data_IF_406675722108
#
_entry.id   IF_406675722108
#
_cell.length_a   1.000
_cell.length_b   1.000
_cell.length_c   1.000
_cell.angle_alpha   90.00
_cell.angle_beta   90.00
_cell.angle_gamma   90.00
#
_symmetry.space_group_name_H-M   'P 1'
#
loop_
_entity.id
_entity.type
_entity.pdbx_description
1 polymer ?
#
# COMPACT_ATOMS: atom_id res chain seq x y z
N UNK A 1 -1.13 68.90 36.58
CA UNK A 1 -1.34 67.99 35.38
C UNK A 1 -1.44 66.52 35.60
N UNK A 2 -2.69 65.34 35.06
CA UNK A 2 -2.41 64.20 35.48
C UNK A 2 -2.54 64.00 37.08
N UNK A 3 -4.10 63.56 37.38
CA UNK A 3 -4.43 62.07 38.04
C UNK A 3 -4.25 61.00 38.28
N UNK A 4 -3.74 60.44 39.09
CA UNK A 4 -4.03 59.00 39.19
C UNK A 4 -4.60 58.81 39.93
N UNK A 5 -5.92 58.29 39.42
CA UNK A 5 -7.28 57.32 40.49
C UNK A 5 -6.67 55.62 40.80
N UNK A 6 -6.94 55.09 41.66
CA UNK A 6 -6.73 53.59 42.28
C UNK A 6 -7.94 53.20 41.65
N UNK A 7 -8.11 52.00 41.18
CA UNK A 7 -9.03 50.81 40.76
C UNK A 7 -9.61 50.61 42.10
N UNK A 8 -11.05 50.05 42.15
CA UNK A 8 -11.41 49.45 43.20
C UNK A 8 -11.63 47.75 43.62
N UNK A 9 -11.41 47.54 44.97
CA UNK A 9 -11.71 46.79 45.09
C UNK A 9 -12.80 45.98 44.49
N UNK A 10 -12.89 44.37 44.05
CA UNK A 10 -13.81 43.59 44.35
C UNK A 10 -14.84 43.26 45.46
N UNK A 11 -15.75 43.45 45.29
CA UNK A 11 -17.52 42.86 46.02
C UNK A 11 -17.21 41.51 46.06
N UNK A 12 -17.69 40.84 47.36
CA UNK A 12 -18.06 39.65 47.75
C UNK A 12 -19.69 39.45 47.34
N UNK A 13 -19.86 38.67 46.84
CA UNK A 13 -21.31 38.07 46.90
C UNK A 13 -21.59 36.37 47.23
N UNK A 14 -21.83 35.82 48.09
CA UNK A 14 -22.19 34.50 48.35
C UNK A 14 -23.45 33.57 47.70
N UNK A 15 -23.56 32.39 48.22
CA UNK A 15 -24.81 31.34 47.99
C UNK A 15 -24.72 30.76 46.72
N UNK A 16 -25.00 29.58 46.45
CA UNK A 16 -25.11 28.55 47.23
C UNK A 16 -24.86 26.87 46.91
N UNK A 17 -24.65 25.90 47.29
CA UNK A 17 -24.84 24.65 46.67
C UNK A 17 -26.57 24.16 46.65
N UNK A 18 -26.80 23.04 45.89
CA UNK A 18 -27.12 22.32 46.08
C UNK A 18 -26.47 20.24 45.69
N UNK A 19 -26.21 19.80 46.65
CA UNK A 19 -26.32 17.90 46.23
C UNK A 19 -27.25 17.26 46.16
N UNK A 20 -27.23 16.11 45.06
CA UNK A 20 -28.44 15.07 45.18
C UNK A 20 -28.36 14.90 43.76
N UNK A 21 -28.80 13.60 42.80
CA UNK A 21 -28.57 12.23 42.97
C UNK A 21 -29.50 12.02 42.23
N UNK A 22 -28.54 10.76 41.59
CA UNK A 22 -29.00 9.39 41.00
C UNK A 22 -30.21 9.38 40.34
N UNK A 23 -30.27 8.81 39.08
CA UNK A 23 -30.81 8.47 38.09
C UNK A 23 -30.42 8.02 36.65
N UNK A 24 -29.66 6.24 36.26
CA UNK A 24 -30.60 5.68 35.70
C UNK A 24 -31.12 6.00 35.02
N UNK A 25 -30.94 6.09 33.02
CA UNK A 25 -31.88 5.45 32.63
C UNK A 25 -31.13 5.22 31.26
N UNK A 26 -31.49 4.06 30.76
CA UNK A 26 -31.20 3.29 29.47
C UNK A 26 -31.88 4.05 28.01
N UNK A 27 -30.77 4.17 27.07
CA UNK A 27 -31.17 4.69 25.87
C UNK A 27 -30.82 4.07 24.95
N UNK A 28 -30.88 3.06 24.38
CA UNK A 28 -30.88 2.09 22.53
C UNK A 28 -30.14 3.38 21.81
N UNK A 29 -29.20 2.86 21.34
CA UNK A 29 -29.49 3.34 19.72
C UNK A 29 -29.20 2.21 18.79
N UNK A 30 -29.85 2.06 18.07
CA UNK A 30 -29.75 1.22 16.70
C UNK A 30 -28.78 1.95 15.66
N UNK A 31 -28.25 0.89 14.57
CA UNK A 31 -27.19 1.70 13.95
C UNK A 31 -27.84 2.40 12.30
N UNK A 32 -26.88 3.28 12.67
CA UNK A 32 -26.72 4.18 10.89
C UNK A 32 -26.25 3.09 9.56
N UNK A 33 -27.49 3.21 9.10
CA UNK A 33 -27.83 2.36 7.62
C UNK A 33 -27.98 3.55 6.72
N UNK A 34 -27.01 3.01 5.94
CA UNK A 34 -27.36 3.65 4.27
C UNK A 34 -27.78 5.18 3.81
N UNK A 35 -26.71 5.65 3.12
CA UNK A 35 -26.62 6.21 2.00
C UNK A 35 -25.77 5.88 1.32
N UNK A 36 -25.95 5.50 -0.16
CA UNK A 36 -26.47 5.80 -1.50
C UNK A 36 -25.08 6.44 -2.23
N UNK A 37 -24.62 5.14 -3.21
CA UNK A 37 -24.26 5.56 -4.64
C UNK A 37 -25.25 7.01 -5.52
N UNK A 38 -25.15 7.85 -6.07
CA UNK A 38 -25.33 7.55 -7.67
C UNK A 38 -24.35 8.16 -8.74
N UNK A 39 -24.28 6.84 -9.67
CA UNK A 39 -23.65 7.10 -10.98
C UNK A 39 -24.68 8.30 -11.71
N UNK A 40 -24.61 8.69 -12.81
CA UNK A 40 -24.83 9.14 -13.94
C UNK A 40 -24.87 11.13 -13.88
N UNK A 41 -24.02 11.05 -14.78
CA UNK A 41 -24.32 12.63 -15.49
C UNK A 41 -24.60 12.34 -16.69
N UNK A 42 -26.04 12.26 -17.26
CA UNK A 42 -26.57 12.69 -18.96
C UNK A 42 -25.98 13.65 -19.35
N UNK A 43 -25.56 14.09 -20.21
CA UNK A 43 -25.66 15.58 -21.62
C UNK A 43 -26.37 14.55 -22.48
N UNK A 44 -27.77 15.15 -22.49
CA UNK A 44 -28.59 15.21 -23.76
C UNK A 44 -27.78 16.67 -25.15
N UNK A 45 -27.26 16.81 -25.98
CA UNK A 45 -27.50 18.25 -26.38
C UNK A 45 -27.96 17.20 -28.36
N UNK A 46 -29.08 18.28 -28.48
CA UNK A 46 -30.02 17.77 -30.07
C UNK A 46 -29.52 18.90 -31.14
N UNK A 47 -28.79 18.50 -31.88
CA UNK A 47 -28.77 19.17 -33.20
C UNK A 47 -29.27 18.84 -34.55
N UNK A 48 -30.26 19.15 -34.76
CA UNK A 48 -30.94 18.81 -36.40
C UNK A 48 -30.33 19.54 -37.32
N UNK A 49 -30.41 18.63 -38.76
CA UNK A 49 -30.26 18.82 -39.92
C UNK A 49 -28.91 19.49 -40.72
N UNK A 50 -28.60 18.97 -42.15
CA UNK A 50 -29.16 18.95 -43.24
C UNK A 50 -28.82 17.38 -44.38
N UNK A 51 -29.62 17.25 -45.12
CA UNK A 51 -29.22 16.37 -45.89
C UNK A 51 -28.34 16.22 -47.08
N UNK A 52 -27.68 16.03 -47.83
CA UNK A 52 -26.55 16.36 -49.11
C UNK A 52 -26.55 15.17 -49.52
N UNK A 53 -26.82 15.16 -51.20
CA UNK A 53 -27.20 14.23 -52.31
C UNK A 53 -26.42 13.53 -52.76
N UNK A 54 -26.61 12.38 -52.85
CA UNK A 54 -26.52 11.52 -54.54
C UNK A 54 -24.90 11.66 -55.19
N UNK A 55 -24.08 10.21 -54.65
CA UNK A 55 -23.46 9.89 -55.96
C UNK A 55 -23.34 8.43 -55.99
N UNK A 56 -24.33 7.88 -57.41
CA UNK A 56 -23.89 6.48 -57.72
C UNK A 56 -22.61 5.60 -58.09
N UNK A 57 -22.25 4.82 -57.71
CA UNK A 57 -21.09 4.36 -57.21
C UNK A 57 -21.56 2.98 -58.62
N UNK A 58 -20.92 2.89 -59.32
CA UNK A 58 -20.29 2.13 -60.81
C UNK A 58 -20.25 0.65 -59.85
N UNK A 59 -21.40 -0.30 -60.85
CA UNK A 59 -21.08 -1.65 -60.88
C UNK A 59 -20.45 -2.01 -61.82
N UNK A 60 -19.06 -2.72 -61.05
CA UNK A 60 -18.37 -3.74 -61.59
C UNK A 60 -18.71 -4.94 -61.78
N UNK A 61 -19.39 -5.70 -62.70
CA UNK A 61 -18.98 -6.85 -62.82
C UNK A 61 -18.26 -7.57 -62.82
N UNK A 62 -17.47 -8.57 -62.41
CA UNK A 62 -16.41 -9.72 -62.45
C UNK A 62 -16.96 -10.79 -62.00
N UNK A 63 -17.24 -11.52 -62.89
CA UNK A 63 -16.92 -12.81 -63.29
C UNK A 63 -16.19 -13.71 -61.97
N UNK A 64 -17.62 -14.58 -61.87
CA UNK A 64 -17.42 -16.19 -60.95
C UNK A 64 -16.56 -16.89 -61.60
N UNK A 65 -15.69 -17.27 -60.67
CA UNK A 65 -15.03 -18.77 -61.37
C UNK A 65 -15.41 -19.68 -60.04
N UNK A 66 -16.03 -20.66 -60.30
CA UNK A 66 -16.26 -22.04 -58.99
C UNK A 66 -14.83 -22.83 -58.81
N UNK A 67 -15.10 -22.23 -57.11
CA UNK A 67 -13.42 -23.35 -56.87
C UNK A 67 -14.16 -24.25 -55.96
N UNK A 68 -14.00 -25.37 -56.26
CA UNK A 68 -14.57 -26.79 -55.78
C UNK A 68 -13.25 -26.43 -54.41
N UNK A 69 -14.12 -26.30 -53.53
CA UNK A 69 -14.06 -26.21 -51.75
C UNK A 69 -13.80 -27.62 -51.37
N UNK A 70 -12.50 -28.42 -51.40
CA UNK A 70 -12.80 -29.21 -50.88
C UNK A 70 -13.10 -29.58 -49.72
N UNK A 71 -13.72 -30.90 -49.11
CA UNK A 71 -14.80 -30.70 -47.34
C UNK A 71 -13.20 -30.68 -46.54
N UNK A 72 -13.17 -29.55 -46.44
CA UNK A 72 -12.47 -29.07 -44.92
C UNK A 72 -12.47 -30.03 -44.02
N UNK A 73 -11.94 -31.02 -43.07
CA UNK A 73 -12.18 -32.10 -42.18
C UNK A 73 -12.95 -30.99 -40.74
N UNK A 74 -13.77 -31.62 -40.04
CA UNK A 74 -14.24 -30.32 -39.05
C UNK A 74 -13.30 -30.55 -38.01
N UNK A 75 -12.84 -29.38 -37.48
CA UNK A 75 -12.17 -28.48 -36.84
C UNK A 75 -12.89 -28.92 -35.60
N UNK A 76 -11.72 -30.07 -34.89
CA UNK A 76 -11.88 -30.70 -34.01
C UNK A 76 -12.28 -29.63 -32.39
N UNK A 77 -13.63 -29.49 -31.69
CA UNK A 77 -13.44 -28.44 -30.73
C UNK A 77 -13.20 -28.88 -29.25
N UNK A 78 -11.81 -27.93 -29.06
CA UNK A 78 -10.94 -28.25 -28.50
C UNK A 78 -11.62 -28.34 -26.73
N UNK A 79 -11.40 -29.05 -25.89
CA UNK A 79 -11.47 -29.25 -24.88
C UNK A 79 -11.10 -27.94 -23.76
N UNK A 80 -11.81 -27.72 -22.56
CA UNK A 80 -11.21 -26.53 -21.58
C UNK A 80 -9.88 -27.09 -21.47
N UNK A 81 -9.74 -28.04 -20.93
CA UNK A 81 -8.58 -28.61 -20.50
C UNK A 81 -7.20 -28.55 -21.59
N UNK A 82 -7.49 -28.39 -22.63
CA UNK A 82 -6.60 -28.27 -23.88
C UNK A 82 -6.38 -26.92 -23.98
N UNK A 83 -7.29 -25.65 -24.24
CA UNK A 83 -7.77 -24.48 -23.71
C UNK A 83 -6.58 -23.94 -22.81
N UNK A 84 -7.01 -24.25 -21.38
CA UNK A 84 -6.02 -23.64 -20.50
C UNK A 84 -4.94 -24.45 -20.27
N UNK A 85 -4.43 -25.63 -20.99
CA UNK A 85 -3.05 -26.07 -21.29
C UNK A 85 -2.03 -25.14 -22.23
N UNK A 86 -2.96 -25.01 -23.27
CA UNK A 86 -2.57 -24.10 -24.33
C UNK A 86 -2.10 -22.30 -23.79
N UNK A 87 -2.43 -21.93 -22.45
CA UNK A 87 -2.62 -20.58 -22.54
C UNK A 87 -1.39 -20.17 -21.49
N UNK A 88 -0.83 -19.38 -21.42
CA UNK A 88 0.49 -18.63 -21.22
C UNK A 88 0.05 -18.80 -19.40
N UNK A 89 0.90 -19.24 -18.71
CA UNK A 89 0.48 -19.08 -17.19
C UNK A 89 0.02 -18.04 -16.29
N UNK A 90 0.09 -16.78 -16.83
CA UNK A 90 -0.19 -15.28 -16.36
C UNK A 90 -1.55 -15.28 -16.60
N UNK A 91 -2.40 -15.91 -17.86
CA UNK A 91 -3.72 -15.41 -17.80
C UNK A 91 -4.66 -16.89 -17.61
N UNK A 92 -4.12 -18.12 -17.19
CA UNK A 92 -4.47 -19.28 -17.32
C UNK A 92 -5.40 -19.18 -16.25
N UNK A 93 -5.54 -18.55 -15.13
CA UNK A 93 -6.16 -18.17 -14.11
C UNK A 93 -7.50 -17.42 -14.05
N UNK A 94 -7.36 -16.03 -15.29
CA UNK A 94 -8.50 -15.12 -15.27
C UNK A 94 -8.73 -16.18 -16.70
N UNK A 95 -8.79 -16.95 -17.79
CA UNK A 95 -9.52 -17.73 -18.59
C UNK A 95 -9.99 -18.54 -17.49
N UNK A 96 -9.52 -19.93 -17.09
CA UNK A 96 -10.47 -20.64 -16.26
C UNK A 96 -11.77 -19.88 -15.15
N UNK A 97 -11.39 -18.82 -14.80
CA UNK A 97 -12.48 -17.82 -13.85
C UNK A 97 -13.58 -17.47 -15.37
N UNK A 98 -13.18 -16.79 -16.71
CA UNK A 98 -13.99 -16.88 -17.43
C UNK A 98 -14.76 -18.30 -17.97
N UNK A 99 -14.13 -19.30 -17.55
CA UNK A 99 -14.66 -20.61 -18.08
C UNK A 99 -15.81 -21.05 -17.38
N UNK A 100 -15.62 -20.27 -16.13
CA UNK A 100 -16.53 -20.50 -15.12
C UNK A 100 -17.95 -20.37 -15.05
N UNK A 101 -18.08 -19.09 -16.04
CA UNK A 101 -19.54 -17.63 -15.83
C UNK A 101 -20.37 -18.72 -16.09
N UNK A 102 -21.20 -18.55 -15.48
CA UNK A 102 -22.79 -19.14 -15.52
C UNK A 102 -22.81 -21.00 -14.54
N UNK A 103 -21.24 -21.15 -14.59
CA UNK A 103 -21.49 -22.72 -13.63
C UNK A 103 -21.44 -22.72 -12.39
N UNK A 104 -22.52 -23.54 -11.54
CA UNK A 104 -22.64 -23.43 -10.11
C UNK A 104 -21.41 -24.76 -9.31
N UNK A 105 -21.26 -24.72 -8.66
CA UNK A 105 -20.72 -25.86 -7.78
C UNK A 105 -21.35 -27.28 -7.82
N UNK A 106 -20.72 -28.40 -7.43
CA UNK A 106 -21.18 -29.94 -7.39
C UNK A 106 -22.55 -29.87 -6.67
N UNK A 107 -22.71 -28.98 -5.45
CA UNK A 107 -23.71 -29.02 -4.46
C UNK A 107 -24.86 -27.65 -4.90
N UNK A 108 -24.91 -26.94 -6.20
CA UNK A 108 -25.57 -25.84 -6.30
C UNK A 108 -25.39 -24.87 -5.38
N UNK A 109 -24.83 -24.98 -4.29
CA UNK A 109 -24.63 -23.57 -3.26
C UNK A 109 -24.11 -22.46 -3.57
N UNK A 110 -23.05 -22.36 -5.04
CA UNK A 110 -22.18 -21.23 -5.09
C UNK A 110 -21.71 -21.36 -6.59
N UNK A 111 -21.94 -20.12 -6.88
CA UNK A 111 -21.48 -19.95 -8.37
C UNK A 111 -19.69 -19.86 -8.38
N UNK A 112 -19.07 -20.90 -9.42
CA UNK A 112 -18.16 -20.53 -9.37
C UNK A 112 -17.08 -19.84 -10.03
N UNK A 113 -16.08 -19.46 -9.18
CA UNK A 113 -15.36 -18.29 -9.63
C UNK A 113 -15.89 -16.82 -9.53
N UNK A 114 -17.13 -17.06 -8.37
CA UNK A 114 -17.53 -15.61 -8.18
C UNK A 114 -16.65 -14.85 -7.39
N UNK A 115 -15.98 -13.55 -7.88
CA UNK A 115 -14.77 -12.85 -7.37
C UNK A 115 -15.65 -12.03 -6.19
N UNK A 116 -16.87 -11.81 -6.05
CA UNK A 116 -17.29 -11.49 -4.68
C UNK A 116 -17.68 -11.90 -3.78
N UNK A 117 -17.52 -12.77 -3.57
CA UNK A 117 -17.73 -13.96 -2.56
C UNK A 117 -16.18 -14.26 -1.98
N UNK A 118 -16.28 -14.84 -0.90
CA UNK A 118 -14.86 -15.48 -0.22
C UNK A 118 -14.64 -16.74 -1.07
N UNK A 119 -13.30 -16.99 -0.87
CA UNK A 119 -12.48 -16.20 -0.27
C UNK A 119 -11.61 -15.20 -1.17
N UNK A 120 -12.46 -14.70 -2.31
CA UNK A 120 -11.93 -13.85 -3.70
C UNK A 120 -12.05 -12.54 -2.74
N UNK A 121 -12.91 -11.98 -2.49
CA UNK A 121 -13.03 -10.69 -2.11
C UNK A 121 -12.20 -10.13 -0.70
N UNK A 122 -11.65 -11.11 -0.30
CA UNK A 122 -11.07 -10.84 0.62
C UNK A 122 -9.39 -10.83 0.07
N UNK A 123 -9.66 -10.82 -1.07
CA UNK A 123 -7.98 -10.79 -1.80
C UNK A 123 -7.33 -9.26 -2.17
N UNK A 124 -6.04 -8.98 -1.88
CA UNK A 124 -5.61 -7.63 -2.52
C UNK A 124 -5.81 -6.97 -3.63
N UNK A 125 -6.31 -6.04 -4.19
CA UNK A 125 -7.08 -5.25 -5.08
C UNK A 125 -6.06 -5.80 -6.64
N UNK A 126 -4.54 -6.01 -6.05
CA UNK A 126 -3.51 -6.18 -7.29
C UNK A 126 -3.62 -7.48 -7.67
N UNK A 127 -4.14 -8.53 -6.48
CA UNK A 127 -4.33 -9.73 -7.09
C UNK A 127 -5.78 -10.32 -7.80
N UNK A 128 -6.95 -9.51 -7.20
CA UNK A 128 -8.23 -9.09 -7.87
C UNK A 128 -8.02 -8.75 -9.08
N UNK A 129 -7.32 -7.72 -9.90
CA UNK A 129 -6.62 -7.09 -11.21
C UNK A 129 -6.63 -8.07 -11.89
N UNK A 130 -5.58 -9.00 -11.48
CA UNK A 130 -4.81 -10.06 -12.61
C UNK A 130 -5.84 -11.17 -12.83
N UNK A 131 -6.87 -11.36 -11.74
CA UNK A 131 -8.17 -12.57 -11.85
C UNK A 131 -9.00 -11.83 -12.90
N UNK A 132 -9.12 -10.14 -12.98
CA UNK A 132 -10.09 -9.96 -13.85
C UNK A 132 -10.34 -10.24 -15.01
N UNK A 133 -11.82 -10.53 -15.55
CA UNK A 133 -11.66 -10.92 -16.86
C UNK A 133 -11.51 -9.94 -17.88
N UNK A 134 -10.92 -10.17 -19.31
CA UNK A 134 -10.55 -8.98 -19.67
C UNK A 134 -12.03 -9.41 -20.84
N UNK A 135 -11.77 -8.28 -21.60
CA UNK A 135 -13.04 -8.53 -22.93
C UNK A 135 -12.45 -9.08 -23.78
N UNK A 136 -11.06 -9.14 -24.31
CA UNK A 136 -10.83 -10.16 -25.77
C UNK A 136 -11.26 -11.57 -24.88
N UNK A 137 -10.95 -11.92 -23.79
CA UNK A 137 -11.26 -13.40 -22.92
C UNK A 137 -12.48 -13.56 -23.10
N UNK A 138 -13.49 -12.73 -23.07
CA UNK A 138 -14.78 -12.98 -22.77
C UNK A 138 -15.35 -13.08 -24.22
N UNK A 139 -14.67 -12.42 -25.13
CA UNK A 139 -15.72 -12.12 -26.53
C UNK A 139 -15.36 -13.76 -27.21
N UNK A 140 -13.68 -13.85 -26.89
CA UNK A 140 -13.39 -15.42 -27.51
C UNK A 140 -14.13 -17.17 -26.91
N UNK A 141 -14.63 -16.40 -25.50
CA UNK A 141 -15.38 -17.54 -24.72
C UNK A 141 -16.69 -17.80 -25.08
N UNK A 142 -17.20 -16.40 -25.47
CA UNK A 142 -18.43 -16.23 -26.39
C UNK A 142 -18.54 -17.00 -27.32
N UNK A 143 -17.73 -16.73 -28.83
CA UNK A 143 -17.57 -17.72 -29.85
C UNK A 143 -17.56 -18.94 -29.57
N UNK A 144 -16.75 -19.63 -28.49
CA UNK A 144 -16.14 -20.85 -28.58
C UNK A 144 -17.53 -21.79 -28.50
N UNK A 145 -18.61 -21.27 -26.74
CA UNK A 145 -19.50 -21.67 -26.66
C UNK A 145 -20.50 -21.69 -27.95
N UNK A 146 -20.42 -20.91 -28.59
CA UNK A 146 -21.25 -20.91 -29.93
C UNK A 146 -20.95 -22.15 -30.99
N UNK A 147 -19.42 -21.89 -31.02
CA UNK A 147 -19.07 -22.97 -31.79
C UNK A 147 -19.60 -24.61 -31.46
N UNK A 148 -19.45 -24.87 -30.49
CA UNK A 148 -19.46 -25.49 -29.42
C UNK A 148 -20.94 -26.42 -29.54
N UNK A 149 -22.09 -25.79 -29.45
CA UNK A 149 -23.12 -25.37 -29.41
C UNK A 149 -23.84 -25.51 -31.29
N UNK A 150 -23.14 -25.58 -31.77
CA UNK A 150 -23.63 -25.66 -33.62
C UNK A 150 -24.54 -24.42 -33.62
N UNK A 151 -24.10 -23.36 -33.29
CA UNK A 151 -25.40 -22.12 -33.35
C UNK A 151 -25.08 -21.46 -34.82
N UNK A 152 -25.76 -22.16 -35.91
CA UNK A 152 -25.61 -21.67 -37.54
C UNK A 152 -26.39 -20.59 -37.39
N UNK A 153 -27.69 -20.18 -36.99
CA UNK A 153 -28.84 -19.18 -37.44
C UNK A 153 -28.36 -18.03 -36.91
N UNK A 154 -27.47 -17.79 -35.37
CA UNK A 154 -27.52 -15.99 -35.32
C UNK A 154 -26.26 -16.34 -34.48
N UNK A 155 -25.52 -16.98 -35.07
CA UNK A 155 -23.39 -17.15 -34.39
C UNK A 155 -23.41 -15.34 -33.75
N UNK A 156 -22.38 -15.38 -32.36
CA UNK A 156 -22.92 -13.94 -31.74
C UNK A 156 -21.35 -13.38 -32.11
N UNK A 157 -21.59 -12.07 -32.31
CA UNK A 157 -20.46 -11.22 -33.12
C UNK A 157 -19.99 -10.24 -31.88
N UNK A 158 -19.82 -10.32 -30.68
CA UNK A 158 -18.72 -9.63 -29.79
C UNK A 158 -18.30 -8.37 -29.82
N UNK A 159 -17.45 -8.46 -31.13
CA UNK A 159 -16.67 -7.13 -31.25
C UNK A 159 -16.67 -6.36 -30.06
N UNK A 160 -18.40 -5.22 -30.58
CA UNK A 160 -18.16 -3.93 -30.11
C UNK A 160 -19.36 -4.22 -28.62
N UNK A 161 -19.44 -5.28 -28.31
CA UNK A 161 -20.46 -6.01 -27.32
C UNK A 161 -19.57 -4.87 -25.90
N UNK A 162 -20.57 -4.69 -25.25
CA UNK A 162 -20.14 -4.24 -23.73
C UNK A 162 -19.91 -5.06 -22.71
N UNK A 163 -18.80 -4.96 -21.22
CA UNK A 163 -18.70 -5.99 -21.00
C UNK A 163 -19.67 -6.86 -20.32
N UNK A 164 -21.10 -5.83 -19.31
CA UNK A 164 -22.02 -6.61 -19.05
C UNK A 164 -22.94 -7.42 -19.82
N UNK A 165 -22.72 -7.06 -21.30
CA UNK A 165 -23.81 -7.73 -21.82
C UNK A 165 -22.65 -9.13 -22.24
N UNK A 166 -21.79 -9.13 -22.76
CA UNK A 166 -20.67 -10.51 -22.39
C UNK A 166 -20.84 -11.10 -21.48
N UNK A 167 -20.76 -11.00 -20.04
CA UNK A 167 -21.01 -11.64 -18.99
C UNK A 167 -22.82 -11.86 -18.84
N UNK A 168 -23.42 -11.07 -18.60
CA UNK A 168 -24.75 -11.27 -18.87
C UNK A 168 -25.04 -12.63 -20.06
N UNK A 169 -24.18 -12.73 -21.43
CA UNK A 169 -24.32 -13.65 -22.40
C UNK A 169 -23.84 -15.04 -21.81
N UNK A 170 -22.54 -14.85 -21.29
CA UNK A 170 -21.48 -16.10 -20.47
C UNK A 170 -22.19 -16.97 -19.35
N UNK A 171 -23.33 -16.20 -18.54
CA UNK A 171 -23.97 -16.51 -17.76
C UNK A 171 -25.11 -17.46 -17.94
N UNK A 172 -25.56 -16.36 -18.70
CA UNK A 172 -27.11 -17.30 -19.44
C UNK A 172 -26.51 -18.63 -20.45
N UNK A 173 -25.50 -18.93 -20.80
CA UNK A 173 -24.98 -19.77 -21.75
C UNK A 173 -23.98 -20.44 -21.19
N UNK A 174 -23.92 -21.52 -19.96
CA UNK A 174 -23.02 -21.90 -19.40
C UNK A 174 -22.43 -22.88 -20.42
N UNK A 175 -21.19 -23.57 -19.68
CA UNK A 175 -20.51 -24.97 -20.72
C UNK A 175 -21.73 -25.96 -20.20
N UNK A 176 -22.01 -26.85 -21.13
CA UNK A 176 -22.88 -27.89 -20.86
C UNK A 176 -22.04 -29.53 -20.99
N UNK A 177 -20.76 -29.46 -21.61
CA UNK A 177 -20.12 -30.77 -21.57
C UNK A 177 -19.85 -30.99 -20.40
N UNK A 178 -20.31 -32.32 -19.62
CA UNK A 178 -20.27 -33.07 -18.19
C UNK A 178 -18.19 -33.21 -18.16
N UNK A 179 -17.48 -33.39 -18.92
CA UNK A 179 -16.35 -33.53 -18.65
C UNK A 179 -15.15 -32.41 -17.99
N UNK A 180 -15.87 -31.11 -19.30
CA UNK A 180 -15.34 -29.76 -18.75
C UNK A 180 -16.16 -29.44 -17.67
N UNK A 181 -16.95 -29.20 -17.33
CA UNK A 181 -17.51 -28.98 -16.13
C UNK A 181 -16.89 -29.75 -15.23
N UNK A 182 -16.63 -30.84 -14.83
CA UNK A 182 -16.33 -31.61 -13.52
C UNK A 182 -14.96 -31.31 -13.55
N UNK A 183 -13.74 -31.15 -15.11
CA UNK A 183 -12.76 -30.48 -14.93
C UNK A 183 -12.48 -29.32 -14.13
N UNK A 184 -13.29 -28.44 -14.78
CA UNK A 184 -13.53 -26.38 -14.08
C UNK A 184 -14.07 -26.47 -12.91
N UNK A 185 -14.57 -27.36 -12.22
CA UNK A 185 -15.29 -27.46 -10.88
C UNK A 185 -13.76 -28.33 -9.83
N UNK A 186 -12.92 -28.98 -10.24
CA UNK A 186 -12.10 -29.51 -9.76
C UNK A 186 -10.86 -28.25 -9.75
N UNK A 187 -10.34 -27.74 -11.09
CA UNK A 187 -9.48 -26.62 -11.14
C UNK A 187 -9.93 -25.04 -9.98
N UNK A 188 -10.87 -25.12 -10.03
CA UNK A 188 -11.43 -24.19 -9.09
C UNK A 188 -11.67 -24.33 -7.80
N UNK A 189 -11.87 -25.57 -7.52
CA UNK A 189 -11.93 -25.71 -5.99
C UNK A 189 -10.61 -25.74 -5.30
N UNK A 190 -9.51 -26.71 -6.28
CA UNK A 190 -7.95 -26.13 -5.98
C UNK A 190 -7.74 -24.80 -5.81
N UNK A 191 -8.33 -24.10 -6.70
CA UNK A 191 -7.94 -22.83 -6.95
C UNK A 191 -8.44 -21.61 -5.76
N UNK A 192 -9.98 -22.06 -5.44
CA UNK A 192 -10.58 -21.51 -4.44
C UNK A 192 -9.92 -22.13 -2.86
N UNK A 193 -9.38 -22.97 -2.15
CA UNK A 193 -8.62 -23.40 -0.91
C UNK A 193 -6.81 -22.69 -1.42
N UNK A 194 -6.51 -22.57 -2.31
CA UNK A 194 -5.20 -22.31 -2.56
C UNK A 194 -5.65 -20.23 -1.95
N UNK A 195 -6.29 -19.75 -2.12
CA UNK A 195 -6.83 -18.84 -2.12
C UNK A 195 -7.63 -18.51 -0.28
N UNK A 196 -7.92 -19.41 0.33
CA UNK A 196 -8.52 -19.33 1.40
C UNK A 196 -7.16 -19.09 2.56
N UNK A 197 -6.34 -20.27 1.76
CA UNK A 197 -4.77 -20.50 2.61
C UNK A 197 -3.87 -19.15 2.75
N UNK A 198 -4.20 -18.79 1.21
CA UNK A 198 -3.73 -17.15 1.59
C UNK A 198 -3.93 -15.83 2.16
N UNK A 199 -5.71 -16.33 2.71
CA UNK A 199 -6.29 -15.19 3.34
C UNK A 199 -6.05 -15.66 4.41
N UNK A 200 -5.99 -16.51 5.54
CA UNK A 200 -5.29 -16.99 6.53
C UNK A 200 -4.09 -16.45 6.95
N UNK A 201 -3.28 -17.57 5.77
CA UNK A 201 -1.59 -17.06 6.15
C UNK A 201 -1.79 -14.72 6.17
N UNK A 202 -2.42 -14.29 5.74
CA UNK A 202 -2.18 -12.89 5.34
C UNK A 202 -2.50 -12.44 6.50
N UNK A 203 -3.84 -13.15 7.02
CA UNK A 203 -4.16 -13.02 8.94
C UNK A 203 -3.32 -13.17 9.79
N UNK A 204 -3.10 -14.36 9.96
CA UNK A 204 -2.02 -15.15 10.69
C UNK A 204 -0.85 -14.03 10.60
N UNK A 205 -0.41 -13.83 9.58
CA UNK A 205 0.69 -13.28 9.85
C UNK A 205 0.40 -11.48 10.12
N UNK A 206 -0.38 -10.50 9.70
CA UNK A 206 -0.91 -9.44 10.87
C UNK A 206 -1.20 -9.61 11.96
N UNK A 207 -1.70 -10.92 12.69
CA UNK A 207 -1.89 -10.99 13.83
C UNK A 207 -0.79 -11.32 14.64
N UNK A 208 0.39 -12.02 13.91
CA UNK A 208 1.75 -11.85 14.35
C UNK A 208 2.56 -10.37 14.75
N UNK A 209 2.25 -9.96 13.39
CA UNK A 209 2.94 -8.24 13.67
C UNK A 209 1.97 -7.64 14.47
N UNK A 210 0.88 -8.06 14.42
CA UNK A 210 -0.34 -6.87 15.41
C UNK A 210 0.49 -7.46 16.62
N UNK A 211 0.48 -8.54 17.40
CA UNK A 211 1.14 -9.04 18.67
C UNK A 211 2.60 -8.24 18.80
N UNK A 212 3.32 -8.07 17.73
CA UNK A 212 4.56 -7.85 17.52
C UNK A 212 4.58 -6.07 17.85
N UNK A 213 3.55 -5.37 17.61
CA UNK A 213 3.62 -4.16 17.62
C UNK A 213 2.79 -3.48 18.36
N UNK A 214 2.17 -4.58 19.93
CA UNK A 214 2.25 -4.11 20.72
C UNK A 214 3.17 -3.35 21.28
N UNK A 215 4.45 -3.53 21.28
CA UNK A 215 5.75 -2.75 21.05
C UNK A 215 5.73 -1.46 20.26
N UNK A 216 4.74 -0.54 20.41
CA UNK A 216 4.66 0.38 19.40
C UNK A 216 5.97 1.67 19.53
N UNK A 217 6.75 1.42 18.95
CA UNK A 217 7.72 3.03 18.84
C UNK A 217 6.65 4.14 18.20
N UNK A 218 6.36 4.69 19.33
CA UNK A 218 4.98 5.73 18.88
C UNK A 218 5.44 6.92 19.23
N UNK A 219 4.66 8.14 18.66
CA UNK A 219 4.78 9.36 19.31
C UNK A 219 4.11 9.57 21.09
N UNK A 220 4.13 8.48 21.45
CA UNK A 220 2.95 8.32 22.80
C UNK A 220 4.20 7.96 24.20
N UNK A 221 5.18 7.09 23.15
CA UNK A 221 6.64 6.95 24.27
C UNK A 221 7.68 6.95 23.38
N UNK A 222 8.37 8.20 23.34
CA UNK A 222 9.46 8.30 22.38
C UNK A 222 10.49 7.52 23.32
N UNK A 223 10.69 7.34 24.64
CA UNK A 223 11.99 6.05 25.04
C UNK A 223 12.70 5.53 24.48
N UNK A 224 11.74 4.82 23.44
CA UNK A 224 12.75 3.58 22.55
C UNK A 224 13.89 4.51 21.69
N UNK A 225 12.92 5.55 21.20
CA UNK A 225 13.69 6.49 20.21
C UNK A 225 14.80 6.90 20.68
N UNK A 226 15.19 7.12 21.95
CA UNK A 226 16.09 7.87 22.37
C UNK A 226 16.93 7.07 22.87
N UNK A 227 16.64 6.01 23.68
CA UNK A 227 17.65 4.68 23.51
C UNK A 227 18.64 4.28 22.45
N UNK A 228 17.88 4.66 21.35
CA UNK A 228 18.52 4.05 19.64
C UNK A 228 19.66 5.17 19.82
N UNK A 229 19.09 6.36 19.83
CA UNK A 229 19.72 7.54 18.89
C UNK A 229 20.92 7.47 20.07
N UNK A 230 20.84 7.50 21.42
CA UNK A 230 22.02 7.60 22.12
C UNK A 230 23.15 6.70 22.08
N UNK A 231 22.40 5.39 21.98
CA UNK A 231 23.14 4.04 21.80
C UNK A 231 24.16 3.97 20.29
N UNK A 232 23.59 4.65 19.28
CA UNK A 232 24.23 4.80 18.59
C UNK A 232 25.77 5.95 18.55
N UNK A 233 25.18 6.92 19.39
CA UNK A 233 26.43 8.24 19.73
C UNK A 233 27.40 7.37 20.75
N UNK A 234 27.52 5.78 21.18
CA UNK A 234 28.31 5.24 21.63
C UNK A 234 29.82 5.01 20.73
N UNK A 235 30.85 5.35 21.68
CA UNK A 235 31.71 5.12 20.66
C UNK A 235 32.42 4.07 19.97
N UNK A 236 32.13 3.20 20.82
CA UNK A 236 32.17 1.61 19.56
C UNK A 236 30.97 1.03 18.81
N UNK A 237 29.90 1.97 19.03
CA UNK A 237 29.00 1.68 17.82
C UNK A 237 29.36 2.63 16.94
N UNK A 238 30.07 3.79 17.02
CA UNK A 238 30.61 4.78 15.85
C UNK A 238 31.33 4.30 15.45
N UNK A 239 32.31 3.75 16.05
CA UNK A 239 33.73 2.91 15.50
C UNK A 239 33.24 1.36 14.24
N UNK A 240 32.33 1.04 14.77
CA UNK A 240 31.61 0.32 13.77
C UNK A 240 31.54 0.46 12.59
N UNK A 241 30.40 1.91 12.93
CA UNK A 241 30.38 2.80 11.64
C UNK A 241 30.91 2.82 10.35
N UNK A 242 32.17 3.47 11.40
CA UNK A 242 33.33 3.62 9.99
C UNK A 242 34.00 2.53 9.80
N UNK A 243 34.28 1.66 10.21
CA UNK A 243 34.40 0.25 9.84
C UNK A 243 33.38 -0.37 8.75
N UNK A 244 32.71 -0.75 9.09
CA UNK A 244 31.31 -1.08 8.03
C UNK A 244 31.70 -0.17 6.82
N UNK A 245 32.00 1.17 6.94
CA UNK A 245 32.23 2.23 5.56
C UNK A 245 33.63 1.71 5.04
N UNK A 246 34.75 1.03 4.93
CA UNK A 246 35.62 0.45 4.81
C UNK A 246 35.99 -0.13 3.53
N UNK A 247 36.05 -0.04 2.32
CA UNK A 247 36.31 -1.33 1.54
C UNK A 247 37.09 -2.90 1.91
N UNK A 248 35.81 -3.53 1.74
CA UNK A 248 37.01 -4.82 2.20
C UNK A 248 37.72 -5.09 0.79
N UNK A 249 39.28 -5.58 1.72
CA UNK A 249 39.75 -6.00 0.88
C UNK A 249 38.91 -7.40 -0.17
N UNK A 250 39.45 -8.21 -1.65
CA UNK A 250 39.44 -8.72 -1.80
C UNK A 250 39.69 -10.39 -1.71
N UNK A 251 40.41 -10.63 -0.55
CA UNK A 251 40.17 -11.77 0.39
C UNK A 251 39.34 -11.73 1.54
N UNK A 252 39.08 -10.58 1.89
CA UNK A 252 37.72 -10.43 2.87
C UNK A 252 36.60 -10.90 2.12
N UNK A 253 36.44 -10.19 0.90
CA UNK A 253 35.03 -10.55 -0.07
C UNK A 253 34.99 -11.80 -0.28
N UNK A 254 36.09 -13.01 -0.30
CA UNK A 254 36.25 -14.27 -0.85
C UNK A 254 35.98 -14.89 0.26
N UNK A 255 36.03 -14.82 1.62
CA UNK A 255 36.37 -15.05 2.60
C UNK A 255 33.88 -15.14 2.87
N UNK A 256 33.40 -16.04 2.09
CA UNK A 256 32.32 -15.92 2.81
C UNK A 256 32.21 -16.59 4.18
N UNK A 257 31.19 -15.74 5.17
CA UNK A 257 31.23 -16.58 6.08
C UNK A 257 32.54 -16.84 7.01
N UNK A 258 33.78 -15.81 6.81
CA UNK A 258 34.43 -15.85 7.97
C UNK A 258 34.11 -15.65 9.17
N UNK A 259 34.58 -16.18 10.36
CA UNK A 259 33.92 -15.41 11.72
C UNK A 259 34.65 -14.09 11.80
N UNK A 260 35.87 -13.63 11.13
CA UNK A 260 36.96 -12.37 10.96
C UNK A 260 35.86 -10.87 11.06
N UNK A 261 34.74 -11.65 10.38
CA UNK A 261 34.35 -10.33 9.39
C UNK A 261 33.73 -9.02 10.92
N UNK A 262 34.76 -7.84 10.62
CA UNK A 262 33.79 -7.25 11.39
C UNK A 262 32.16 -6.94 11.89
N UNK A 263 32.36 -6.71 13.02
CA UNK A 263 31.02 -6.02 13.62
C UNK A 263 30.31 -5.12 12.99
N UNK A 264 28.89 -5.46 12.47
CA UNK A 264 28.56 -4.53 11.61
C UNK A 264 28.05 -3.73 12.75
N UNK A 265 27.57 -2.12 12.22
CA UNK A 265 27.05 -1.19 12.67
C UNK A 265 26.06 -1.10 13.53
N UNK A 266 24.83 -2.03 12.99
CA UNK A 266 23.67 -2.63 12.99
C UNK A 266 23.71 -3.82 14.26
N UNK A 267 25.05 -4.14 14.00
CA UNK A 267 24.90 -5.50 15.41
C UNK A 267 25.34 -4.70 16.50
N UNK A 268 26.39 -3.93 16.07
CA UNK A 268 27.09 -3.29 17.82
C UNK A 268 25.83 -2.17 18.42
N UNK A 269 25.07 -1.82 17.50
CA UNK A 269 23.80 -0.58 18.17
C UNK A 269 23.13 -1.84 18.54
N UNK A 270 22.69 -3.04 17.93
CA UNK A 270 21.65 -3.90 18.70
C UNK A 270 22.20 -4.72 20.28
N UNK A 271 23.67 -4.58 20.30
CA UNK A 271 24.15 -5.67 21.14
C UNK A 271 24.23 -4.08 22.49
N UNK A 272 24.65 -3.05 22.14
CA UNK A 272 24.66 -2.03 23.01
C UNK A 272 23.05 -1.62 23.30
N UNK A 273 21.72 -2.03 22.83
CA UNK A 273 20.81 -1.51 23.37
C UNK A 273 20.24 -2.59 24.06
N UNK A 274 20.41 -3.57 24.05
CA UNK A 274 20.69 -4.83 24.68
C UNK A 274 21.24 -4.88 26.06
N UNK A 275 22.05 -4.49 26.20
CA UNK A 275 23.25 -4.51 27.26
C UNK A 275 22.60 -3.58 29.01
N UNK A 276 22.94 -3.64 29.76
CA UNK A 276 22.21 -3.15 30.95
C UNK A 276 22.65 -1.91 31.03
N UNK A 277 23.11 -1.16 30.43
CA UNK A 277 23.64 0.60 29.79
C UNK A 277 22.35 1.52 30.16
N UNK A 278 22.36 2.71 31.22
CA UNK A 278 21.50 2.96 30.90
C UNK A 278 21.62 4.40 30.08
N UNK A 279 20.44 4.60 29.22
CA UNK A 279 20.85 6.15 28.25
C UNK A 279 20.31 7.38 29.46
N UNK A 280 20.95 7.85 29.09
CA UNK A 280 20.53 9.76 29.44
C UNK A 280 20.65 10.21 28.42
N UNK A 281 19.25 11.42 28.40
CA UNK A 281 19.28 12.34 27.80
C UNK A 281 19.83 13.46 28.47
N UNK A 282 20.68 14.68 27.49
CA UNK A 282 20.94 15.84 27.58
C UNK A 282 20.03 16.53 28.17
N UNK A 283 20.43 17.95 29.06
CA UNK A 283 19.33 18.89 29.91
C UNK A 283 19.08 20.02 28.49
N UNK A 284 18.56 20.42 27.75
CA UNK A 284 17.77 21.17 27.02
C UNK A 284 16.85 22.11 26.85
N UNK A 285 16.93 23.26 27.91
CA UNK A 285 15.92 23.51 28.39
C UNK A 285 15.45 24.36 27.50
N UNK A 286 16.28 24.93 26.39
CA UNK A 286 15.79 26.18 25.37
C UNK A 286 15.23 24.73 23.94
N UNK A 287 15.61 24.05 23.92
CA UNK A 287 15.10 23.18 22.86
C UNK A 287 13.44 22.98 22.89
N UNK A 288 13.18 22.73 23.82
CA UNK A 288 11.70 22.01 24.26
C UNK A 288 11.41 21.42 25.54
N UNK A 289 10.12 22.05 26.36
CA UNK A 289 10.36 21.69 27.52
C UNK A 289 10.18 20.27 28.00
N UNK A 290 9.96 19.68 27.17
CA UNK A 290 10.39 18.03 26.84
C UNK A 290 11.25 17.74 27.75
N UNK A 291 12.57 18.54 26.80
CA UNK A 291 13.82 18.09 27.49
C UNK A 291 14.48 18.89 28.31
N UNK A 292 13.66 20.05 29.29
CA UNK A 292 13.97 20.81 30.58
C UNK A 292 14.79 19.64 31.42
N UNK A 293 14.38 18.31 31.75
CA UNK A 293 14.47 17.58 32.50
C UNK A 293 15.63 16.45 32.21
N UNK A 294 16.52 15.65 32.61
CA UNK A 294 17.38 14.71 32.19
C UNK A 294 16.56 13.22 31.99
N UNK A 295 16.27 12.63 30.89
CA UNK A 295 15.68 11.78 31.15
C UNK A 295 16.52 10.40 31.14
N UNK A 296 16.56 9.74 31.86
CA UNK A 296 16.93 8.59 32.33
C UNK A 296 15.74 6.87 31.71
N UNK A 297 17.14 6.38 30.63
CA UNK A 297 15.99 5.17 29.89
C UNK A 297 17.29 3.88 30.44
N UNK A 298 16.78 3.16 31.51
CA UNK A 298 17.06 1.74 31.42
C UNK A 298 16.71 0.83 30.31
N UNK A 299 17.18 -0.27 30.52
CA UNK A 299 16.33 -1.43 29.87
C UNK A 299 15.49 -1.93 29.74
N UNK A 300 15.15 -2.18 31.28
CA UNK A 300 13.15 -1.90 32.10
C UNK A 300 12.46 -1.03 31.43
N UNK A 301 12.81 -0.05 30.87
CA UNK A 301 11.82 1.10 30.39
C UNK A 301 11.99 0.48 29.09
N UNK A 302 12.60 -0.31 28.12
CA UNK A 302 12.46 -0.79 26.86
C UNK A 302 11.83 -2.52 26.76
N UNK A 303 10.68 -2.52 26.65
CA UNK A 303 9.72 -3.47 26.43
C UNK A 303 10.91 -4.97 26.35
N UNK A 304 11.60 -4.81 25.50
CA UNK A 304 11.73 -6.29 24.78
C UNK A 304 14.02 -5.58 24.20
N UNK A 305 14.67 -7.23 23.94
CA UNK A 305 15.21 -7.48 23.45
C UNK A 305 15.23 -6.69 21.78
N UNK A 306 16.17 -6.40 21.23
CA UNK A 306 15.77 -6.40 19.61
C UNK A 306 17.11 -6.92 18.61
N UNK A 307 16.53 -7.51 17.56
CA UNK A 307 17.62 -8.04 16.97
C UNK A 307 18.01 -6.67 15.51
N UNK A 308 19.34 -7.63 15.11
CA UNK A 308 19.61 -6.48 13.90
C UNK A 308 19.16 -6.03 12.98
N UNK A 309 18.60 -7.41 12.54
CA UNK A 309 17.43 -7.15 11.43
C UNK A 309 16.17 -5.96 12.05
N UNK A 310 15.61 -6.08 13.01
CA UNK A 310 14.65 -5.09 13.37
C UNK A 310 15.17 -3.58 13.06
N UNK A 311 16.52 -3.68 14.09
CA UNK A 311 17.22 -2.09 14.00
C UNK A 311 17.30 -1.76 12.84
N UNK A 312 18.14 -2.22 11.71
CA UNK A 312 18.22 -2.27 10.46
C UNK A 312 16.82 -2.18 9.62
N UNK A 313 15.74 -2.64 9.80
CA UNK A 313 14.38 -2.03 9.59
C UNK A 313 13.97 -0.61 10.08
N UNK A 314 13.62 -0.30 11.22
CA UNK A 314 13.87 0.75 12.04
C UNK A 314 14.67 2.17 11.47
N UNK A 315 15.87 1.92 11.76
CA UNK A 315 16.92 3.02 10.98
C UNK A 315 16.36 3.39 9.88
N UNK A 316 16.20 2.60 9.08
CA UNK A 316 15.53 2.66 7.58
C UNK A 316 14.43 3.57 7.28
N UNK A 317 13.13 2.77 8.51
CA UNK A 317 12.04 3.80 8.19
C UNK A 317 12.42 5.21 8.81
N UNK A 318 13.04 5.13 10.42
CA UNK A 318 13.50 6.85 10.65
C UNK A 318 14.14 7.78 9.48
N UNK A 319 15.34 6.93 9.00
CA UNK A 319 15.67 7.95 7.71
C UNK A 319 14.34 8.68 6.88
N UNK A 320 14.03 7.42 6.28
CA UNK A 320 13.24 7.80 5.12
C UNK A 320 12.04 9.07 6.10
N UNK A 321 11.68 9.07 7.23
CA UNK A 321 10.48 9.81 8.00
C UNK A 321 11.40 11.29 8.25
N UNK A 322 13.01 11.15 8.51
CA UNK A 322 13.35 12.19 8.87
C UNK A 322 13.90 12.96 7.23
N UNK A 323 14.11 12.44 6.04
CA UNK A 323 14.21 12.99 4.76
C UNK A 323 12.52 13.51 4.62
N UNK A 324 11.53 12.89 4.93
CA UNK A 324 10.07 13.86 4.53
C UNK A 324 9.95 14.91 5.58
N UNK A 325 10.36 14.99 6.52
CA UNK A 325 9.78 16.36 7.91
C UNK A 325 11.00 17.03 7.01
N UNK A 326 12.53 17.00 7.04
CA UNK A 326 13.50 17.75 6.80
C UNK A 326 12.66 18.82 5.70
N UNK A 327 12.35 18.02 3.91
CA UNK A 327 11.64 18.53 3.27
C UNK A 327 10.35 18.99 3.12
N UNK A 328 9.53 18.72 4.32
CA UNK A 328 8.61 19.74 5.05
C UNK A 328 8.95 20.89 5.66
N UNK A 329 9.90 20.43 6.18
CA UNK A 329 10.64 22.00 6.76
C UNK A 329 11.06 23.10 6.13
N UNK A 330 11.82 22.50 5.29
CA UNK A 330 11.96 23.44 3.81
C UNK A 330 11.51 23.82 3.31
N UNK A 331 10.75 23.27 3.04
CA UNK A 331 9.17 23.88 1.98
C UNK A 331 7.91 24.56 2.35
N UNK A 332 8.41 24.65 3.90
CA UNK A 332 7.58 25.71 5.10
C UNK A 332 7.96 26.98 4.81
N UNK A 333 8.85 27.40 4.37
CA UNK A 333 9.74 29.11 4.10
C UNK A 333 10.74 29.21 5.83
N UNK A 334 10.48 28.26 6.42
CA UNK A 334 11.13 28.79 8.22
C UNK A 334 12.99 27.60 7.73
N UNK A 335 13.01 26.53 6.73
CA UNK A 335 13.78 26.04 6.04
C UNK A 335 15.31 26.84 5.91
N UNK A 336 16.39 25.93 5.58
CA UNK A 336 17.85 27.24 5.63
C UNK A 336 17.68 27.25 4.03
N UNK A 337 17.58 28.81 3.42
CA UNK A 337 17.42 29.19 1.97
C UNK A 337 16.57 29.66 1.68
N UNK A 338 15.35 30.78 2.34
CA UNK A 338 14.69 31.61 2.13
C UNK A 338 14.83 31.83 0.33
N UNK A 339 14.04 31.18 -0.80
CA UNK A 339 13.81 31.67 -2.07
C UNK A 339 12.83 32.92 -1.83
N UNK A 340 13.07 34.04 -1.41
CA UNK A 340 11.97 34.90 -1.60
C UNK A 340 11.87 35.12 -3.20
N UNK A 341 10.81 35.39 -3.76
CA UNK A 341 10.95 34.93 -4.83
C UNK A 341 11.43 36.12 -5.64
N UNK A 342 11.93 37.46 -5.25
CA UNK A 342 12.76 37.79 -5.87
C UNK A 342 14.44 38.11 -5.97
N UNK A 343 14.93 36.94 -5.21
CA UNK A 343 16.56 37.09 -4.98
C UNK A 343 17.13 35.73 -4.76
N UNK A 344 18.31 35.85 -5.99
CA UNK A 344 18.73 34.36 -6.52
C UNK A 344 19.24 33.95 -5.23
N UNK A 345 19.57 32.55 -4.91
CA UNK A 345 19.87 31.95 -3.89
C UNK A 345 21.17 32.03 -2.68
N UNK A 346 20.70 32.51 -1.56
CA UNK A 346 20.98 33.14 -0.36
C UNK A 346 22.09 34.08 0.35
N UNK A 347 21.14 35.13 0.36
CA UNK A 347 21.27 36.04 1.84
C UNK A 347 21.20 35.62 3.18
N UNK A 348 21.88 35.68 3.74
CA UNK A 348 21.72 35.32 5.32
C UNK A 348 22.14 37.08 5.51
N UNK A 349 20.80 36.72 5.97
CA UNK A 349 21.32 38.44 6.36
C UNK A 349 22.14 38.62 8.01
N UNK A 350 22.67 39.74 7.80
CA UNK A 350 23.52 39.61 8.84
C UNK A 350 23.25 40.10 10.10
N UNK A 351 21.90 40.13 10.50
CA UNK A 351 21.46 39.92 11.97
C UNK A 351 21.19 38.21 12.32
N UNK A 352 21.09 37.82 11.29
CA UNK A 352 20.98 35.91 11.61
C UNK A 352 22.23 35.65 12.00
N UNK A 353 23.30 36.31 11.53
CA UNK A 353 24.73 35.81 11.90
C UNK A 353 24.70 36.38 13.32
N UNK A 354 24.24 37.43 14.16
CA UNK A 354 24.67 37.63 15.41
C UNK A 354 23.66 37.32 16.54
N UNK A 355 22.54 36.80 16.46
CA UNK A 355 21.51 36.25 17.40
C UNK A 355 21.41 34.53 17.40
N UNK A 356 22.49 33.80 16.54
CA UNK A 356 22.35 32.58 16.60
C UNK A 356 23.76 31.56 17.84
N UNK A 357 23.33 31.73 18.87
CA UNK A 357 24.71 30.80 19.94
C UNK A 357 24.32 29.22 19.10
N UNK A 358 23.57 28.81 18.36
CA UNK A 358 24.38 27.34 17.94
C UNK A 358 25.03 27.25 17.07
N UNK A 359 25.71 28.38 16.29
CA UNK A 359 26.83 28.00 15.56
C UNK A 359 28.25 28.16 16.21
N UNK A 360 28.15 29.10 17.40
CA UNK A 360 29.34 28.75 18.47
C UNK A 360 28.93 26.96 19.07
N UNK A 361 28.04 26.97 19.40
CA UNK A 361 27.83 25.67 20.13
C UNK A 361 28.03 24.33 19.06
N UNK A 362 27.81 24.08 18.11
CA UNK A 362 28.22 23.55 16.39
C UNK A 362 29.38 23.67 16.30
N UNK A 363 29.78 24.91 16.00
CA UNK A 363 31.61 25.16 15.75
C UNK A 363 32.53 24.23 17.07
N UNK A 364 32.28 25.01 18.59
CA UNK A 364 32.89 24.00 19.18
C UNK A 364 33.13 22.87 19.34
N UNK A 365 31.91 22.22 19.00
CA UNK A 365 31.90 20.29 19.17
C UNK A 365 31.84 19.90 17.96
N UNK A 366 32.43 20.38 16.23
CA UNK A 366 32.55 19.62 15.38
C UNK A 366 33.55 20.53 14.81
N UNK A 367 34.47 21.46 15.17
CA UNK A 367 35.65 21.43 14.32
C UNK A 367 36.98 20.59 15.03
N UNK A 368 36.87 19.69 15.88
CA UNK A 368 37.83 18.84 15.99
C UNK A 368 37.49 17.24 15.25
N UNK A 369 36.14 17.30 14.54
CA UNK A 369 35.74 15.94 13.75
C UNK A 369 36.29 15.98 12.51
N UNK A 370 37.18 15.28 11.71
CA UNK A 370 37.10 15.37 10.15
C UNK A 370 35.43 15.45 9.72
N UNK A 371 35.12 15.54 8.67
CA UNK A 371 33.76 16.31 8.02
C UNK A 371 33.45 15.09 6.68
N UNK A 372 33.78 13.99 7.17
CA UNK A 372 33.59 12.80 6.17
C UNK A 372 32.13 12.23 5.88
N UNK A 373 31.68 12.11 7.04
CA UNK A 373 30.64 11.52 7.72
C UNK A 373 28.88 11.41 6.52
N UNK A 374 29.22 12.94 6.16
CA UNK A 374 27.92 13.04 5.43
C UNK A 374 27.50 13.03 4.03
N UNK A 375 27.73 11.39 3.74
CA UNK A 375 27.76 10.81 2.40
C UNK A 375 27.02 9.40 3.00
#
# INVERSE_FOLDING_TARGET
MSNKRPPPLPSQLSRDSPSGSSGEEDDEEIPRSSVGLPWAKATTETTSVVPKANVPRRIDQSQSQPSTTTPQPPATVKTCREILASCKQDQKKALMICMCLGLLTEDGTRWLADLTEEPYCKLSASKLSKLARTKPMMSEEVIRRAHERKVVKCFPRPKNWRNETLYGHLKANHITSETDIAFLCAQENAFFHACENMVEESAQQEAAEAKQSSYRWTDADPRPFYRMYLAAEDDQVKAALVEDGKCLSKAKLDGRNSEDLPITFFAALAEKWNSDWVASTPILPTLHGDFEKEISIGPEDVQQPVTTEYITKKWKNDKMLLARLVSRYEGSGHGFGMIDGRTTFGHMTEEALQADDRKDYLWEQFSEKPRHLLL
#
